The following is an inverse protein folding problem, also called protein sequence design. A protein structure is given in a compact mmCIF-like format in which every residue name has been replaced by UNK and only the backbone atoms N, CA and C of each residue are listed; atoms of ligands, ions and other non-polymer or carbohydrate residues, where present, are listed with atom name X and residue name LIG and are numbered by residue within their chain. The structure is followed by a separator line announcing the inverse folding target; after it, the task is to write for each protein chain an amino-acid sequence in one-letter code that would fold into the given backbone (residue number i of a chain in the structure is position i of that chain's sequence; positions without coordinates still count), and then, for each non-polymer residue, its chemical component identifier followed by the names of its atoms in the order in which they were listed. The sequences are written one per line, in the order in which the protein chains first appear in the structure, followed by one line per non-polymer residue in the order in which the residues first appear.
data_IF_998495370214
#
_entry.id   IF_998495370214
#
_cell.length_a   1.000
_cell.length_b   1.000
_cell.length_c   1.000
_cell.angle_alpha   90.00
_cell.angle_beta   90.00
_cell.angle_gamma   90.00
#
_symmetry.space_group_name_H-M   'P 1'
#
loop_
_entity.id
_entity.type
_entity.pdbx_description
1 polymer ?
#
# COMPACT_ATOMS: atom_id res chain seq x y z
N UNK A 1 -7.89 -6.43 -12.11
CA UNK A 1 -6.81 -6.45 -11.53
C UNK A 1 -5.77 -6.65 -11.73
N UNK A 2 -4.64 -5.78 -12.31
CA UNK A 2 -2.92 -6.13 -12.06
C UNK A 2 -2.75 -6.60 -10.45
N UNK A 3 -1.93 -7.27 -10.77
CA UNK A 3 -1.12 -7.33 -9.16
C UNK A 3 -0.16 -6.54 -8.62
N UNK A 4 0.16 -6.33 -8.00
CA UNK A 4 1.20 -5.22 -7.63
C UNK A 4 1.72 -6.22 -5.99
N UNK A 5 3.39 -5.94 -6.02
CA UNK A 5 4.20 -6.28 -4.81
C UNK A 5 3.83 -5.21 -3.76
N UNK A 6 3.84 -5.25 -1.98
CA UNK A 6 3.87 -4.59 -1.51
C UNK A 6 4.90 -3.08 -1.61
N UNK A 7 5.95 -3.50 -2.13
CA UNK A 7 7.10 -2.29 -2.59
C UNK A 7 6.86 -1.60 -3.39
N UNK A 8 6.20 -2.26 -4.12
CA UNK A 8 5.63 -1.26 -5.27
C UNK A 8 4.28 -0.21 -4.86
N UNK A 9 3.12 -0.78 -3.94
CA UNK A 9 2.34 -0.23 -3.35
C UNK A 9 2.85 1.02 -2.91
N UNK A 10 4.05 0.72 -1.63
CA UNK A 10 4.15 2.01 -1.06
C UNK A 10 4.88 2.88 -1.82
N UNK A 11 5.29 2.41 -2.42
CA UNK A 11 5.66 3.76 -4.02
C UNK A 11 4.85 4.45 -4.47
N UNK A 12 3.24 4.02 -4.58
CA UNK A 12 2.58 4.22 -5.21
C UNK A 12 1.57 5.41 -4.20
N UNK A 13 1.76 4.64 -2.92
CA UNK A 13 0.64 5.64 -2.33
C UNK A 13 1.37 6.98 -1.49
N UNK A 14 2.84 6.76 -1.62
CA UNK A 14 3.69 7.82 -1.25
C UNK A 14 3.63 8.92 -2.41
N UNK A 15 2.93 8.67 -4.33
CA UNK A 15 3.06 9.70 -4.99
C UNK A 15 1.44 10.62 -4.51
N UNK A 16 0.29 9.92 -3.72
CA UNK A 16 -0.73 9.99 -3.35
C UNK A 16 -0.81 11.09 -1.87
N UNK A 17 0.68 11.05 -1.31
CA UNK A 17 0.80 12.26 -0.19
C UNK A 17 0.81 10.97 1.24
N UNK A 18 0.64 10.04 0.56
CA UNK A 18 0.72 9.15 2.39
C UNK A 18 2.29 9.24 2.49
N UNK A 19 2.50 9.54 3.89
CA UNK A 19 3.79 9.61 4.73
C UNK A 19 4.37 8.42 5.32
N UNK A 20 5.19 7.55 4.70
CA UNK A 20 5.90 6.65 6.18
C UNK A 20 6.03 7.28 7.62
N UNK A 21 5.44 6.28 8.41
CA UNK A 21 5.64 6.90 9.63
C UNK A 21 6.91 5.44 10.25
N UNK A 22 6.22 4.28 10.23
CA UNK A 22 7.54 3.56 10.84
C UNK A 22 7.54 2.24 9.71
N UNK A 23 8.60 0.87 10.16
CA UNK A 23 8.53 0.29 9.62
C UNK A 23 8.73 -0.85 10.92
N UNK A 24 7.81 -1.66 10.96
CA UNK A 24 7.45 -3.34 12.08
C UNK A 24 7.98 -4.27 11.36
N UNK A 25 8.80 -4.97 11.12
CA UNK A 25 9.20 -6.19 10.35
C UNK A 25 8.81 -5.81 8.77
N UNK A 26 8.13 -6.64 8.61
CA UNK A 26 7.25 -6.56 7.04
C UNK A 26 6.67 -5.22 6.91
N UNK A 27 5.58 -4.48 8.01
CA UNK A 27 4.79 -3.59 7.94
C UNK A 27 5.32 -2.51 7.57
N UNK A 28 5.11 -1.95 6.67
CA UNK A 28 5.15 -0.56 6.52
C UNK A 28 4.31 0.67 6.78
N UNK A 29 4.09 1.20 7.67
CA UNK A 29 2.71 2.09 8.06
C UNK A 29 2.88 3.21 7.83
N UNK A 30 1.91 3.96 7.08
CA UNK A 30 1.88 5.30 6.37
C UNK A 30 0.49 5.89 7.28
N UNK A 31 0.63 7.03 7.15
CA UNK A 31 -0.51 7.60 7.76
C UNK A 31 -0.48 8.90 6.52
N UNK A 32 -1.96 9.39 6.41
CA UNK A 32 -2.35 10.59 5.85
C UNK A 32 -3.27 10.84 6.55
N UNK A 33 -3.70 12.50 6.89
CA UNK A 33 -4.53 13.16 7.45
C UNK A 33 -5.21 12.53 8.67
N UNK A 34 -4.70 11.74 9.07
CA UNK A 34 -5.01 11.06 11.16
C UNK A 34 -5.12 10.13 10.67
N UNK A 35 -5.37 9.09 9.40
CA UNK A 35 -5.84 8.21 8.87
C UNK A 35 -4.27 6.99 8.51
N UNK A 36 -4.14 6.02 9.16
CA UNK A 36 -3.24 4.36 9.11
C UNK A 36 -3.69 3.77 7.95
N UNK A 37 -2.45 3.36 7.42
CA UNK A 37 -2.31 2.39 6.32
C UNK A 37 -0.83 1.38 6.80
N UNK A 38 -1.34 0.44 7.04
CA UNK A 38 -0.14 -0.87 6.88
C UNK A 38 -0.66 -2.30 5.77
N UNK A 39 0.98 -1.48 4.96
CA UNK A 39 1.48 -2.26 3.40
C UNK A 39 2.13 -3.40 4.07
N UNK A 40 2.05 -4.61 4.12
CA UNK A 40 2.47 -5.62 4.00
C UNK A 40 3.90 -5.74 2.80
N UNK A 41 5.01 -5.92 3.47
CA UNK A 41 5.93 -6.16 1.98
C UNK A 41 6.72 -7.29 2.56
N UNK A 42 6.67 -8.64 1.56
CA UNK A 42 7.23 -9.67 1.61
C UNK A 42 8.03 -9.44 0.45
N UNK A 43 9.33 -8.60 0.16
CA UNK A 43 10.36 -8.92 -1.00
C UNK A 43 9.70 -8.43 -2.41
N UNK A 44 9.68 -8.57 -3.27
CA UNK A 44 8.91 -8.52 -4.70
C UNK A 44 8.01 -9.32 -4.53
N UNK A 45 7.36 -10.31 -4.01
CA UNK A 45 6.08 -11.08 -3.89
C UNK A 45 4.71 -10.20 -4.28
N UNK A 46 4.18 -10.47 -5.24
CA UNK A 46 2.75 -9.57 -5.88
C UNK A 46 1.90 -9.96 -3.63
N UNK A 47 1.06 -9.07 -3.73
CA UNK A 47 -0.03 -9.08 -2.56
C UNK A 47 -1.33 -9.96 -2.73
N UNK A 48 -1.90 -10.43 -2.12
CA UNK A 48 -2.86 -11.25 -2.41
C UNK A 48 -4.13 -10.21 -2.92
N UNK A 49 -4.98 -11.15 -3.80
CA UNK A 49 -6.02 -10.15 -4.86
C UNK A 49 -6.83 -8.89 -3.56
N UNK A 50 -7.37 -9.70 -2.41
CA UNK A 50 -8.30 -9.78 -1.31
C UNK A 50 -7.35 -8.77 -0.10
N UNK A 51 -5.73 -8.52 -0.30
CA UNK A 51 -5.52 -7.55 0.69
C UNK A 51 -5.09 -6.34 -0.09
N UNK A 52 -4.74 -6.31 -1.59
CA UNK A 52 -4.68 -5.06 -2.10
C UNK A 52 -5.38 -4.40 -2.66
N UNK A 53 -7.16 -5.41 -2.77
CA UNK A 53 -8.19 -4.20 -2.70
C UNK A 53 -8.46 -3.93 -1.35
N UNK A 54 -8.74 -4.42 0.31
CA UNK A 54 -8.45 -3.83 1.03
C UNK A 54 -7.57 -2.54 1.15
N UNK A 55 -6.77 -2.73 0.94
CA UNK A 55 -5.35 -1.45 1.32
C UNK A 55 -6.09 -0.20 -0.06
N UNK A 56 -5.84 -0.89 -1.18
CA UNK A 56 -6.48 0.07 -2.10
C UNK A 56 -8.04 1.47 -1.78
N UNK A 57 -8.93 0.17 -1.35
CA UNK A 57 -9.81 0.98 -0.56
C UNK A 57 -9.33 1.86 0.78
N UNK A 58 -8.42 1.06 1.69
CA UNK A 58 -8.63 1.89 2.75
C UNK A 58 -7.28 3.17 2.59
N UNK A 59 -7.01 3.11 1.49
CA UNK A 59 -5.67 4.08 0.80
C UNK A 59 -6.54 5.40 -0.39
N UNK A 60 -8.02 5.13 -0.26
CA UNK A 60 -8.89 5.96 -1.02
C UNK A 60 -8.55 5.48 -2.92
N UNK A 61 -7.86 4.52 -2.82
CA UNK A 61 -7.02 4.48 -4.08
C UNK A 61 -8.35 3.39 -5.44
N UNK A 62 -7.85 3.61 -6.33
CA UNK A 62 -9.03 2.17 -7.38
C UNK A 62 -7.60 1.13 -8.29
N UNK A 63 -8.21 0.55 -8.91
CA UNK A 63 -7.29 0.22 -10.09
C UNK A 63 -6.52 0.74 -10.89
N UNK A 64 -7.15 1.52 -11.35
CA UNK A 64 -6.55 2.74 -12.48
C UNK A 64 -5.12 2.94 -11.83
N UNK A 65 -5.23 3.44 -10.63
CA UNK A 65 -4.37 3.85 -9.99
C UNK A 65 -2.78 3.03 -9.96
N UNK A 66 -3.21 2.04 -9.99
CA UNK A 66 -1.57 1.15 -9.98
C UNK A 66 -1.47 0.90 -11.27
N UNK A 67 -2.16 1.29 -12.52
CA UNK A 67 -1.90 0.78 -13.96
C UNK A 67 -0.65 1.18 -14.50
#
# INVERSE_FOLDING_TARGET
MKSVSGKALCKIVERYGWNLKRITGSHHIYAKEGVILSIPVHGNRDLPIGTLKGLLKDAGLSEEDID
#
